data_IF_532362652187
#
_entry.id   IF_532362652187
#
_cell.length_a   1.000
_cell.length_b   1.000
_cell.length_c   1.000
_cell.angle_alpha   90.00
_cell.angle_beta   90.00
_cell.angle_gamma   90.00
#
_symmetry.space_group_name_H-M   'P 1'
#
loop_
_entity.id
_entity.type
_entity.pdbx_description
1 polymer ?
#
# COMPACT_ATOMS: atom_id res chain seq x y z
N UNK A 1 1.40 -35.65 -4.78
CA UNK A 1 0.54 -34.86 -4.34
C UNK A 1 1.66 -34.26 -2.25
N UNK A 2 2.54 -33.76 -2.21
CA UNK A 2 2.65 -33.69 -0.78
C UNK A 2 1.90 -32.41 0.04
N UNK A 3 1.05 -33.24 1.02
CA UNK A 3 0.61 -32.40 1.57
C UNK A 3 1.14 -31.30 2.50
N UNK A 4 -0.06 -30.18 2.24
CA UNK A 4 0.02 -29.13 2.47
C UNK A 4 0.45 -29.14 4.56
N UNK A 5 1.26 -29.48 4.78
CA UNK A 5 1.45 -29.67 6.07
C UNK A 5 1.88 -28.56 6.66
N UNK A 6 1.09 -27.80 7.71
CA UNK A 6 1.32 -26.55 8.47
C UNK A 6 2.89 -26.74 9.24
N UNK A 7 3.58 -25.85 8.84
CA UNK A 7 4.99 -25.63 9.67
C UNK A 7 4.43 -24.53 10.59
N UNK A 8 4.83 -25.16 12.05
CA UNK A 8 4.86 -24.31 12.82
C UNK A 8 6.07 -23.33 12.99
N UNK A 9 7.11 -23.63 12.71
CA UNK A 9 8.36 -22.89 12.79
C UNK A 9 8.09 -21.26 11.63
N UNK A 10 7.52 -21.77 10.60
CA UNK A 10 6.91 -20.59 9.36
C UNK A 10 5.82 -19.80 10.15
N UNK A 11 5.01 -20.35 10.45
CA UNK A 11 3.58 -19.81 10.78
C UNK A 11 3.31 -20.22 12.44
N UNK A 12 3.86 -19.12 13.06
CA UNK A 12 3.52 -19.29 14.55
C UNK A 12 2.38 -18.69 14.72
N UNK A 13 0.95 -19.52 15.32
CA UNK A 13 -0.02 -19.28 14.89
C UNK A 13 -0.61 -17.99 16.12
N UNK A 14 0.05 -18.13 17.46
CA UNK A 14 0.01 -17.24 18.67
C UNK A 14 0.96 -15.48 17.80
N UNK A 15 1.69 -15.49 17.25
CA UNK A 15 2.30 -14.38 16.98
C UNK A 15 1.16 -13.85 15.58
N UNK A 16 0.89 -14.77 14.82
CA UNK A 16 -0.65 -14.23 13.67
C UNK A 16 -1.76 -13.78 14.68
N UNK A 17 -2.36 -14.51 15.81
CA UNK A 17 -3.40 -14.50 16.34
C UNK A 17 -3.25 -13.14 17.37
N UNK A 18 -1.98 -12.57 18.07
CA UNK A 18 -1.65 -11.41 18.53
C UNK A 18 -1.30 -10.32 17.78
N UNK A 19 -1.18 -10.63 16.52
CA UNK A 19 -0.73 -9.32 15.71
C UNK A 19 -2.33 -9.11 15.05
N UNK A 20 -3.47 -9.72 14.88
CA UNK A 20 -4.66 -9.77 14.29
C UNK A 20 -5.60 -8.78 15.65
N UNK A 21 -5.05 -9.41 17.11
CA UNK A 21 -5.80 -8.73 18.23
C UNK A 21 -5.43 -7.67 18.40
N UNK A 22 -3.95 -7.46 18.75
CA UNK A 22 -3.65 -5.88 17.99
C UNK A 22 -4.24 -5.25 17.45
N UNK A 23 -4.29 -5.36 16.23
CA UNK A 23 -4.40 -4.33 15.33
C UNK A 23 -6.19 -4.43 15.30
N UNK A 24 -7.06 -5.00 15.54
CA UNK A 24 -8.30 -5.01 15.74
C UNK A 24 -8.63 -4.42 16.85
N UNK A 25 -7.74 -4.04 18.27
CA UNK A 25 -7.41 -3.05 19.25
C UNK A 25 -8.21 -1.41 18.72
N UNK A 26 -6.45 -1.64 17.66
CA UNK A 26 -6.30 -0.02 17.59
C UNK A 26 -7.20 0.25 16.29
N UNK A 27 -7.80 -0.47 15.47
CA UNK A 27 -8.71 -0.42 14.42
C UNK A 27 -9.97 0.54 15.07
N UNK A 28 -10.50 -0.78 16.42
CA UNK A 28 -11.57 -0.13 16.59
C UNK A 28 -11.27 0.85 17.68
N UNK A 29 -10.41 1.42 18.14
CA UNK A 29 -9.87 2.77 18.63
C UNK A 29 -9.89 3.95 17.70
N UNK A 30 -9.75 3.84 16.33
CA UNK A 30 -9.62 4.69 15.48
C UNK A 30 -10.91 5.04 15.04
N UNK A 31 -11.55 3.52 14.33
CA UNK A 31 -13.71 3.97 14.85
C UNK A 31 -13.78 4.81 15.80
N UNK A 32 -13.78 4.31 17.03
CA UNK A 32 -14.30 4.86 17.85
C UNK A 32 -13.67 6.41 18.35
N UNK A 33 -12.66 7.08 18.14
CA UNK A 33 -12.62 8.53 17.60
C UNK A 33 -13.34 9.26 16.70
N UNK A 34 -13.19 8.22 15.32
CA UNK A 34 -13.92 8.81 14.86
C UNK A 34 -15.43 9.22 14.83
N UNK A 35 -15.99 7.98 15.31
CA UNK A 35 -17.11 8.65 15.76
C UNK A 35 -17.27 9.81 17.17
N UNK A 36 -16.50 10.23 17.89
CA UNK A 36 -16.68 10.99 18.77
C UNK A 36 -16.12 12.57 17.83
N UNK A 37 -15.52 12.12 17.53
CA UNK A 37 -14.91 13.51 16.62
C UNK A 37 -16.01 14.26 15.48
N UNK A 38 -16.54 13.21 14.86
CA UNK A 38 -17.99 13.31 13.83
C UNK A 38 -18.94 14.12 14.27
N UNK A 39 -18.81 14.18 15.99
CA UNK A 39 -19.79 15.58 16.26
C UNK A 39 -19.17 17.02 16.33
N UNK A 40 -18.04 17.07 15.86
CA UNK A 40 -17.00 18.14 16.02
C UNK A 40 -16.58 18.48 14.86
N UNK A 41 -17.07 17.69 13.87
CA UNK A 41 -16.20 17.78 12.43
C UNK A 41 -15.21 19.09 11.99
N UNK A 42 -15.96 19.69 12.27
CA UNK A 42 -15.88 21.58 11.46
C UNK A 42 -14.72 21.91 12.84
N UNK A 43 -14.43 21.66 13.82
CA UNK A 43 -13.34 22.23 14.43
C UNK A 43 -12.00 21.44 14.91
N UNK A 44 -12.20 19.39 14.68
CA UNK A 44 -11.19 18.87 14.93
C UNK A 44 -10.00 18.71 13.75
N UNK A 45 -8.77 19.83 14.11
CA UNK A 45 -7.23 19.75 13.22
C UNK A 45 -6.87 18.28 12.61
N UNK A 46 -7.21 17.22 13.76
CA UNK A 46 -6.83 15.69 14.24
C UNK A 46 -7.03 14.78 13.30
N UNK A 47 -8.56 15.20 12.77
CA UNK A 47 -9.63 13.93 12.03
C UNK A 47 -9.07 13.62 10.99
N UNK A 48 -7.97 14.15 10.31
CA UNK A 48 -7.19 13.28 9.67
C UNK A 48 -6.05 12.42 9.49
N UNK A 49 -5.68 12.47 10.91
CA UNK A 49 -4.65 12.13 11.32
C UNK A 49 -5.30 10.51 11.42
N UNK A 50 -6.44 10.88 12.11
CA UNK A 50 -7.43 9.13 12.90
C UNK A 50 -7.91 8.74 11.58
N UNK A 51 -8.14 9.12 10.14
CA UNK A 51 -8.56 8.86 9.47
C UNK A 51 -7.35 7.75 8.52
N UNK A 52 -5.93 8.68 8.67
CA UNK A 52 -5.28 7.85 8.38
C UNK A 52 -4.26 6.53 9.11
N UNK A 53 -4.87 6.77 9.98
CA UNK A 53 -4.92 5.81 11.24
C UNK A 53 -5.45 4.30 11.37
N UNK A 54 -6.63 4.50 10.57
CA UNK A 54 -7.69 3.61 10.62
C UNK A 54 -7.64 3.00 9.18
N UNK A 55 -6.68 3.86 7.79
CA UNK A 55 -6.40 2.89 6.89
C UNK A 55 -5.09 2.79 7.00
N UNK A 56 -4.52 3.19 7.72
CA UNK A 56 -3.19 2.04 7.89
C UNK A 56 -3.53 0.96 8.70
N UNK A 57 -3.97 0.67 9.27
CA UNK A 57 -4.42 -0.54 10.15
C UNK A 57 -5.50 -1.60 9.22
N UNK A 58 -6.00 -0.54 8.34
CA UNK A 58 -6.92 -1.55 7.12
C UNK A 58 -6.36 -2.04 6.24
N UNK A 59 -5.38 -1.23 5.65
CA UNK A 59 -4.16 -1.95 4.81
C UNK A 59 -3.44 -3.33 4.95
N UNK A 60 -2.41 -2.88 6.40
CA UNK A 60 -2.30 -4.34 6.64
C UNK A 60 -3.36 -5.59 6.94
N UNK A 61 -4.76 -5.51 7.53
CA UNK A 61 -5.33 -6.54 7.66
C UNK A 61 -5.66 -6.89 6.51
N UNK A 62 -6.07 -6.30 5.59
CA UNK A 62 -6.36 -6.44 3.99
C UNK A 62 -5.44 -7.76 3.38
N UNK A 63 -4.43 -6.87 3.56
CA UNK A 63 -3.16 -7.57 2.95
C UNK A 63 -3.21 -8.96 3.61
N UNK A 64 -2.96 -8.81 4.82
CA UNK A 64 -2.95 -10.36 5.10
C UNK A 64 -4.30 -11.31 5.18
N UNK A 65 -5.60 -10.48 4.97
CA UNK A 65 -6.99 -11.42 4.16
C UNK A 65 -6.45 -11.68 2.98
N UNK A 66 -6.54 -10.90 2.07
CA UNK A 66 -6.06 -11.77 0.62
C UNK A 66 -4.84 -12.28 0.39
N UNK A 67 -3.69 -12.56 1.50
CA UNK A 67 -2.78 -13.31 1.18
C UNK A 67 -3.35 -14.76 2.16
N UNK A 68 -4.24 -14.48 2.73
CA UNK A 68 -4.41 -15.70 3.54
C UNK A 68 -5.83 -16.78 2.00
N UNK A 69 -6.88 -15.76 1.89
CA UNK A 69 -7.75 -16.17 0.87
C UNK A 69 -7.01 -16.50 -1.04
N UNK A 70 -6.67 -16.23 -1.16
CA UNK A 70 -5.65 -16.10 -1.94
C UNK A 70 -4.29 -16.65 -2.30
N UNK A 71 -3.83 -16.57 -1.58
CA UNK A 71 -1.83 -17.21 -1.45
C UNK A 71 -1.90 -18.17 -0.14
N UNK A 72 -2.63 -19.11 0.01
CA UNK A 72 -2.87 -19.46 0.97
C UNK A 72 -1.63 -20.72 1.49
N UNK A 73 -1.24 -21.11 0.32
CA UNK A 73 0.55 -21.85 0.40
C UNK A 73 1.90 -20.89 0.99
N UNK A 74 1.78 -20.03 0.41
CA UNK A 74 2.94 -19.08 1.04
C UNK A 74 2.19 -17.97 1.87
N UNK A 75 1.52 -18.18 2.78
CA UNK A 75 0.61 -17.52 4.19
C UNK A 75 1.96 -17.18 5.17
N UNK A 76 2.50 -16.62 5.71
CA UNK A 76 3.03 -16.15 7.00
C UNK A 76 2.81 -15.20 7.53
N UNK A 77 3.72 -15.53 9.33
CA UNK A 77 3.11 -14.26 9.68
C UNK A 77 3.69 -13.01 9.61
N UNK A 78 4.72 -13.18 8.73
CA UNK A 78 4.98 -11.91 7.28
C UNK A 78 4.40 -11.38 6.55
N UNK A 79 3.28 -11.93 6.24
CA UNK A 79 2.15 -11.38 5.22
C UNK A 79 1.74 -10.39 5.54
N UNK A 80 1.60 -9.97 6.61
CA UNK A 80 0.76 -8.78 7.31
C UNK A 80 1.47 -7.40 6.85
N UNK A 81 3.11 -7.64 6.74
CA UNK A 81 4.02 -6.13 5.95
C UNK A 81 4.31 -5.75 6.93
N UNK A 82 4.20 -6.21 8.41
CA UNK A 82 4.36 -4.81 9.69
C UNK A 82 5.95 -4.86 9.40
N UNK A 83 6.82 -6.54 9.62
CA UNK A 83 8.30 -6.68 9.85
C UNK A 83 8.16 -7.79 9.03
N UNK A 84 9.53 -8.13 8.47
CA UNK A 84 10.54 -9.26 8.07
C UNK A 84 10.85 -9.17 6.54
N UNK A 85 10.06 -7.68 5.99
CA UNK A 85 10.49 -7.77 4.31
C UNK A 85 11.63 -6.49 4.34
N UNK A 86 12.35 -6.69 2.96
CA UNK A 86 13.02 -5.48 2.85
C UNK A 86 12.67 -4.34 2.22
N UNK A 87 12.73 -3.21 2.80
CA UNK A 87 12.08 -1.92 2.80
C UNK A 87 11.41 -1.65 4.17
N UNK A 88 10.90 -2.62 4.93
CA UNK A 88 9.70 -2.16 6.12
C UNK A 88 10.63 -1.16 7.42
N UNK A 89 11.93 -1.41 7.63
CA UNK A 89 12.22 -0.35 7.85
C UNK A 89 12.38 1.09 7.55
N UNK A 90 12.33 1.70 5.80
CA UNK A 90 11.91 2.57 5.26
C UNK A 90 11.01 2.98 5.44
N UNK A 91 9.89 1.81 4.94
CA UNK A 91 8.15 2.09 5.36
C UNK A 91 8.00 2.68 6.50
N UNK A 92 8.68 2.15 7.42
CA UNK A 92 8.14 2.68 8.98
C UNK A 92 8.63 4.20 9.30
N UNK A 93 10.24 4.21 8.96
CA UNK A 93 10.56 5.92 9.22
C UNK A 93 9.60 6.96 8.40
N UNK A 94 9.09 6.09 7.05
CA UNK A 94 8.04 7.03 5.92
C UNK A 94 6.49 7.25 6.90
N UNK A 95 6.55 6.21 7.76
CA UNK A 95 5.24 6.43 8.61
C UNK A 95 4.97 7.20 9.32
N UNK A 96 6.72 7.28 10.44
CA UNK A 96 7.06 8.40 11.28
C UNK A 96 7.07 9.74 11.21
N UNK A 97 7.93 10.04 9.91
CA UNK A 97 7.70 11.16 9.23
C UNK A 97 6.17 11.81 8.66
N UNK A 98 5.41 10.69 8.40
CA UNK A 98 4.28 11.33 7.70
C UNK A 98 3.69 12.08 9.39
N UNK A 99 3.62 11.42 10.11
CA UNK A 99 3.18 11.71 11.50
C UNK A 99 3.40 13.07 11.48
N UNK A 100 5.41 13.17 11.93
CA UNK A 100 5.53 13.86 12.23
C UNK A 100 5.34 15.38 11.89
N UNK A 101 5.32 15.59 10.50
CA UNK A 101 5.14 16.62 9.52
C UNK A 101 3.59 17.07 9.75
N UNK A 102 2.70 16.24 9.63
CA UNK A 102 1.14 16.42 10.10
C UNK A 102 1.79 17.10 11.10
N UNK A 103 1.78 17.32 12.15
CA UNK A 103 1.58 17.50 13.75
C UNK A 103 2.17 18.80 13.44
N UNK A 104 3.53 18.93 12.97
CA UNK A 104 4.56 20.11 12.95
C UNK A 104 3.71 21.36 12.01
N UNK A 105 3.00 20.75 10.92
CA UNK A 105 2.02 21.85 10.07
C UNK A 105 1.19 22.43 10.95
N UNK A 106 0.73 21.55 11.73
CA UNK A 106 -0.80 22.12 12.56
C UNK A 106 -0.68 22.59 14.26
N UNK A 107 1.09 22.84 14.39
CA UNK A 107 1.05 23.62 15.10
C UNK A 107 1.30 25.12 15.13
N UNK A 108 0.33 25.79 15.89
CA UNK A 108 0.15 27.28 15.99
C UNK A 108 1.61 27.65 15.52
N UNK A 109 2.47 27.58 15.47
CA UNK A 109 3.66 28.26 15.24
C UNK A 109 4.36 28.06 14.09
N UNK A 110 4.07 26.95 13.51
CA UNK A 110 4.38 26.46 11.98
C UNK A 110 3.22 26.47 10.85
N UNK A 111 1.85 26.88 11.59
CA UNK A 111 0.56 27.15 10.43
C UNK A 111 0.96 28.46 9.51
N UNK A 112 1.53 29.41 9.69
CA UNK A 112 1.81 30.36 8.54
C UNK A 112 2.94 29.55 7.26
N UNK A 113 2.99 28.57 7.62
CA UNK A 113 3.63 27.43 6.45
C UNK A 113 2.44 27.16 5.51
N UNK A 114 1.74 26.51 6.08
CA UNK A 114 0.37 26.44 5.35
C UNK A 114 -0.13 27.58 4.46
N UNK A 115 -0.15 28.30 5.35
CA UNK A 115 -0.76 30.00 4.91
C UNK A 115 0.22 30.80 3.79
N UNK A 116 0.96 30.13 3.70
CA UNK A 116 2.38 30.76 2.66
C UNK A 116 1.99 29.85 1.17
N UNK A 117 1.93 28.38 1.28
CA UNK A 117 2.44 27.32 0.50
C UNK A 117 0.71 27.55 -0.08
N UNK A 118 -0.55 27.73 0.70
CA UNK A 118 -1.77 27.31 0.27
C UNK A 118 -2.42 29.07 0.46
N UNK A 119 -3.05 29.51 -0.29
CA UNK A 119 -4.03 30.86 -0.23
C UNK A 119 -4.91 30.78 1.01
N UNK A 120 -5.23 31.58 1.93
CA UNK A 120 -5.99 31.58 3.07
C UNK A 120 -7.03 32.46 2.69
N UNK A 121 -7.97 32.77 1.55
CA UNK A 121 -9.07 33.05 1.65
C UNK A 121 -10.43 32.16 2.60
N UNK A 122 -11.73 32.47 2.04
CA UNK A 122 -12.41 31.36 2.68
C UNK A 122 -12.36 30.66 1.62
N UNK A 123 -12.55 30.93 0.06
CA UNK A 123 -12.49 30.12 -0.75
C UNK A 123 -11.37 28.76 -0.98
N UNK A 124 -10.61 29.09 -0.24
CA UNK A 124 -9.15 28.02 -0.35
C UNK A 124 -9.71 27.06 0.86
N UNK A 125 -10.45 27.52 1.95
CA UNK A 125 -11.26 26.04 2.69
C UNK A 125 -11.23 24.97 2.44
N UNK A 126 -12.73 25.43 1.30
CA UNK A 126 -12.82 24.50 0.19
C UNK A 126 -12.38 23.91 -0.48
N UNK A 127 -11.20 24.48 -1.35
CA UNK A 127 -10.40 23.98 -2.14
C UNK A 127 -8.90 22.90 -1.00
N UNK A 128 -9.00 22.99 0.12
CA UNK A 128 -8.28 22.03 1.11
C UNK A 128 -9.21 20.51 1.59
N UNK A 129 -10.12 20.60 1.40
CA UNK A 129 -11.46 19.81 1.58
C UNK A 129 -10.92 18.79 0.28
N UNK A 130 -11.57 19.59 -0.85
CA UNK A 130 -11.20 18.78 -2.28
C UNK A 130 -9.72 17.59 -2.24
N UNK A 131 -8.72 18.79 -2.15
CA UNK A 131 -7.62 17.67 -2.21
C UNK A 131 -7.78 16.61 -1.12
N UNK A 132 -7.97 16.60 0.31
CA UNK A 132 -8.19 15.76 0.45
C UNK A 132 -8.84 14.57 0.31
N UNK A 133 -10.34 14.56 0.43
CA UNK A 133 -11.08 14.26 -0.06
C UNK A 133 -10.67 13.33 -1.14
N UNK A 134 -10.24 14.15 -2.68
CA UNK A 134 -9.46 13.79 -3.45
C UNK A 134 -8.22 13.01 -2.96
N UNK A 135 -7.74 13.08 -2.16
CA UNK A 135 -6.40 12.32 -1.49
C UNK A 135 -6.87 10.54 -0.61
N UNK A 136 -7.59 10.67 -0.41
CA UNK A 136 -8.65 9.68 0.36
C UNK A 136 -8.96 9.02 -0.47
N UNK A 137 -10.03 9.31 -1.75
CA UNK A 137 -10.30 8.56 -2.91
C UNK A 137 -9.35 8.03 -3.98
N UNK A 138 -7.82 8.44 -4.09
CA UNK A 138 -7.13 7.86 -4.43
C UNK A 138 -6.67 7.14 -4.07
N UNK A 139 -6.54 7.12 -2.33
CA UNK A 139 -6.10 6.15 -1.65
C UNK A 139 -6.66 4.89 -1.18
N UNK A 140 -8.03 4.93 -1.45
CA UNK A 140 -9.02 4.19 -1.28
C UNK A 140 -8.45 3.17 -2.71
N UNK A 141 -8.62 3.68 -3.78
CA UNK A 141 -8.34 3.22 -5.19
C UNK A 141 -7.49 2.61 -5.19
N UNK A 142 -6.46 2.96 -4.89
CA UNK A 142 -5.06 2.28 -4.89
C UNK A 142 -5.02 0.87 -3.76
N UNK A 143 -5.95 1.03 -2.86
CA UNK A 143 -6.66 -0.12 -2.12
C UNK A 143 -7.23 -1.10 -2.63
N UNK A 144 -7.67 -0.93 -3.96
CA UNK A 144 -9.06 -2.02 -4.53
C UNK A 144 -8.47 -2.42 -5.75
N UNK A 145 -7.34 -1.94 -6.27
CA UNK A 145 -6.50 -2.15 -7.57
C UNK A 145 -5.33 -3.38 -6.94
N UNK A 146 -5.42 -3.15 -5.58
CA UNK A 146 -3.93 -3.85 -4.76
C UNK A 146 -5.24 -5.33 -4.77
N UNK A 147 -6.37 -5.04 -4.27
CA UNK A 147 -7.12 -6.63 -4.08
C UNK A 147 -6.84 -7.14 -5.02
N UNK A 148 -7.86 -6.21 -6.13
CA UNK A 148 -8.05 -6.66 -7.56
C UNK A 148 -6.70 -7.58 -7.90
N UNK A 149 -5.13 -7.24 -7.91
CA UNK A 149 -4.34 -7.99 -8.17
C UNK A 149 -4.01 -9.21 -7.75
N UNK A 150 -3.65 -9.47 -6.19
CA UNK A 150 -3.82 -9.99 -5.38
C UNK A 150 -4.84 -11.44 -5.76
N UNK A 151 -5.55 -10.76 -5.95
CA UNK A 151 -7.36 -12.05 -6.53
C UNK A 151 -7.08 -12.70 -7.85
N UNK A 152 -6.57 -11.68 -8.99
CA UNK A 152 -6.51 -12.17 -10.14
C UNK A 152 -5.06 -13.27 -10.01
N UNK A 153 -4.15 -12.33 -9.32
CA UNK A 153 -3.04 -13.53 -9.54
C UNK A 153 -3.04 -14.48 -8.87
N UNK A 154 -3.78 -14.50 -7.78
CA UNK A 154 -3.80 -15.46 -7.02
C UNK A 154 -2.61 -16.48 -6.81
N UNK A 155 -2.59 -18.01 -6.33
CA UNK A 155 -1.27 -18.83 -6.28
C UNK A 155 0.15 -18.10 -7.15
N UNK A 156 0.00 -17.72 -8.13
CA UNK A 156 0.99 -16.94 -8.64
C UNK A 156 1.76 -15.79 -7.76
N UNK A 157 1.02 -15.44 -7.26
CA UNK A 157 1.50 -13.68 -6.30
C UNK A 157 2.31 -14.78 -5.04
N UNK A 158 3.75 -13.66 -5.42
CA UNK A 158 4.81 -13.86 -3.60
C UNK A 158 4.75 -12.49 -3.75
N UNK A 159 5.26 -12.54 -2.37
CA UNK A 159 5.70 -11.08 -2.11
C UNK A 159 6.82 -10.99 -1.91
N UNK A 160 7.69 -12.12 -1.76
CA UNK A 160 9.21 -12.52 -2.31
C UNK A 160 9.80 -12.24 -3.47
N UNK A 161 10.20 -11.92 -3.98
CA UNK A 161 11.18 -11.98 -5.16
C UNK A 161 12.05 -13.32 -5.02
N UNK A 162 11.60 -14.43 -5.69
CA UNK A 162 11.87 -15.63 -5.18
C UNK A 162 12.85 -16.13 -6.77
N UNK A 163 14.00 -16.03 -6.00
CA UNK A 163 15.10 -16.61 -6.90
C UNK A 163 15.11 -18.16 -7.09
N UNK A 164 14.48 -18.61 -6.33
CA UNK A 164 14.56 -19.88 -6.95
C UNK A 164 12.77 -20.50 -7.58
N UNK A 165 12.84 -20.69 -8.79
CA UNK A 165 12.16 -21.56 -9.23
C UNK A 165 11.98 -22.61 -9.01
N UNK A 166 11.47 -22.72 -7.82
CA UNK A 166 10.86 -24.80 -7.67
C UNK A 166 9.89 -24.53 -8.31
N UNK A 167 9.72 -25.83 -9.49
CA UNK A 167 8.58 -26.04 -10.04
C UNK A 167 7.36 -26.55 -9.61
N UNK A 168 6.35 -25.63 -8.93
CA UNK A 168 5.39 -25.49 -8.82
C UNK A 168 4.38 -25.75 -9.94
N UNK A 169 3.94 -27.02 -10.26
CA UNK A 169 2.50 -26.89 -11.40
C UNK A 169 1.94 -25.90 -11.72
N UNK A 170 1.57 -24.81 -10.71
CA UNK A 170 1.08 -23.65 -10.54
C UNK A 170 1.44 -21.93 -11.23
N UNK A 171 2.55 -22.09 -11.44
CA UNK A 171 3.10 -20.74 -11.94
C UNK A 171 2.88 -20.77 -13.86
N UNK A 172 1.77 -20.35 -14.12
CA UNK A 172 1.06 -19.69 -15.15
C UNK A 172 1.13 -18.62 -15.30
N UNK A 173 1.84 -18.20 -16.41
CA UNK A 173 1.94 -16.61 -16.79
C UNK A 173 0.09 -15.82 -16.96
N UNK A 174 0.19 -15.18 -16.05
CA UNK A 174 -1.24 -14.20 -15.95
C UNK A 174 -1.44 -13.01 -16.57
N UNK A 175 -2.30 -13.34 -17.46
CA UNK A 175 -2.56 -12.14 -18.59
C UNK A 175 -3.91 -11.57 -18.61
N UNK A 176 -4.71 -11.72 -17.53
CA UNK A 176 -6.48 -11.69 -18.09
C UNK A 176 -6.36 -10.81 -16.76
N UNK A 177 -7.96 -10.48 -16.14
CA UNK A 177 -8.44 -9.47 -15.71
C UNK A 177 -7.45 -7.81 -15.77
N UNK A 178 -7.41 -7.76 -14.90
CA UNK A 178 -6.51 -6.35 -14.59
C UNK A 178 -5.05 -6.43 -14.88
N UNK A 179 -4.58 -7.51 -15.16
CA UNK A 179 -3.25 -7.46 -15.90
C UNK A 179 -3.28 -7.54 -17.38
N UNK A 180 -4.36 -8.01 -17.70
CA UNK A 180 -5.03 -7.07 -19.47
C UNK A 180 -4.50 -6.10 -19.38
N UNK A 181 -4.33 -4.74 -18.47
CA UNK A 181 -4.16 -3.64 -18.90
C UNK A 181 -2.80 -2.85 -18.15
N UNK A 182 -2.24 -3.67 -17.07
CA UNK A 182 -0.81 -3.32 -16.21
C UNK A 182 0.08 -4.50 -16.21
N UNK A 183 0.87 -4.42 -16.44
CA UNK A 183 1.80 -5.76 -15.48
C UNK A 183 2.01 -5.91 -14.30
N UNK A 184 1.78 -5.56 -13.84
CA UNK A 184 2.36 -4.78 -11.77
C UNK A 184 1.03 -3.74 -11.56
N UNK A 185 -0.11 -4.31 -11.52
CA UNK A 185 -1.37 -3.61 -10.57
C UNK A 185 -1.10 -3.60 -9.01
N UNK A 186 -0.56 -4.36 -8.40
CA UNK A 186 -0.13 -4.76 -7.05
C UNK A 186 0.78 -3.36 -6.33
N UNK A 187 1.91 -2.99 -7.05
CA UNK A 187 3.16 -1.47 -7.15
C UNK A 187 2.29 -0.74 -7.44
N UNK A 188 1.42 -0.60 -8.51
CA UNK A 188 0.46 1.00 -8.52
C UNK A 188 -0.67 0.52 -7.68
N UNK A 189 -1.15 -0.25 -6.76
CA UNK A 189 -2.46 -0.21 -6.18
C UNK A 189 -1.26 0.62 -4.83
N UNK A 190 -0.13 -0.12 -4.70
CA UNK A 190 0.42 0.69 -2.93
C UNK A 190 0.80 1.99 -3.07
N UNK A 191 1.26 2.16 -4.85
CA UNK A 191 1.42 3.50 -4.88
C UNK A 191 0.67 4.63 -4.92
N UNK A 192 -0.23 4.64 -5.70
CA UNK A 192 -1.35 4.92 -5.56
C UNK A 192 -1.87 5.25 -3.44
N UNK A 193 -1.60 4.27 -2.83
CA UNK A 193 -2.02 4.38 -1.22
C UNK A 193 -1.43 5.28 -0.72
N UNK A 194 0.25 5.09 -1.02
CA UNK A 194 1.07 5.76 -0.23
C UNK A 194 0.60 7.59 -0.67
N UNK A 195 0.92 7.80 -2.11
CA UNK A 195 0.64 9.10 -2.65
C UNK A 195 -0.62 9.78 -1.85
N UNK A 196 -1.86 8.91 -2.07
CA UNK A 196 -3.26 9.52 -1.55
C UNK A 196 -3.35 9.92 -0.46
N UNK A 197 -2.55 9.13 0.81
CA UNK A 197 -2.22 9.42 1.90
C UNK A 197 -1.03 10.60 2.27
N UNK A 198 -0.61 10.97 1.34
CA UNK A 198 0.28 12.36 1.60
C UNK A 198 -0.52 13.52 1.29
N UNK A 199 -1.63 13.01 0.16
CA UNK A 199 -2.37 13.91 -0.21
C UNK A 199 -3.50 14.48 0.52
N UNK A 200 -3.87 13.40 1.20
CA UNK A 200 -4.95 13.52 2.19
C UNK A 200 -4.24 14.01 3.79
N UNK A 201 -3.27 14.16 3.75
CA UNK A 201 -2.91 14.91 5.05
C UNK A 201 -1.82 16.30 4.61
N UNK A 202 -2.21 16.71 3.66
CA UNK A 202 -1.70 18.08 3.13
C UNK A 202 -0.05 18.24 3.05
N UNK A 203 0.23 16.78 3.53
CA UNK A 203 2.13 16.91 3.42
C UNK A 203 2.74 16.73 2.41
N UNK A 204 3.18 18.09 1.66
CA UNK A 204 3.90 18.31 0.64
C UNK A 204 5.25 17.85 0.73
N UNK A 205 5.81 17.86 1.42
CA UNK A 205 7.44 17.60 1.69
C UNK A 205 7.59 15.86 1.32
N UNK A 206 7.04 15.50 2.24
CA UNK A 206 6.81 13.95 2.44
C UNK A 206 6.31 13.14 1.40
N UNK A 207 5.27 13.83 0.71
CA UNK A 207 4.88 13.71 -0.78
C UNK A 207 5.35 13.70 -1.88
N UNK A 208 6.33 14.85 -1.50
CA UNK A 208 7.47 14.36 -2.76
C UNK A 208 8.33 13.72 -2.43
N UNK A 209 9.35 13.43 -1.16
CA UNK A 209 10.20 12.52 -0.72
C UNK A 209 9.11 10.89 -0.95
N UNK A 210 8.12 10.58 -0.67
CA UNK A 210 7.16 9.76 -1.18
C UNK A 210 7.32 8.96 -2.75
N UNK A 211 7.10 9.76 -3.65
CA UNK A 211 7.08 9.71 -4.84
C UNK A 211 8.28 9.43 -5.35
N UNK A 212 9.54 10.21 -4.91
CA UNK A 212 10.66 10.18 -5.60
C UNK A 212 11.18 8.12 -4.93
N UNK A 213 11.10 8.66 -3.57
CA UNK A 213 11.24 6.94 -2.83
C UNK A 213 10.96 5.93 -3.50
N UNK A 214 9.70 5.64 -3.57
CA UNK A 214 8.69 4.53 -3.94
C UNK A 214 9.02 4.67 -5.93
N UNK A 215 9.06 5.60 -6.75
CA UNK A 215 9.55 5.66 -7.99
C UNK A 215 10.89 5.08 -8.21
N UNK A 216 12.04 5.15 -7.62
CA UNK A 216 13.02 4.29 -7.19
C UNK A 216 13.03 2.65 -6.73
N UNK A 217 12.71 2.41 -5.70
CA UNK A 217 12.22 0.90 -4.92
C UNK A 217 11.46 0.29 -6.02
N UNK A 218 10.17 0.90 -6.88
CA UNK A 218 9.35 0.09 -7.65
C UNK A 218 10.88 -0.26 -9.22
N UNK A 219 11.20 0.64 -9.09
CA UNK A 219 12.28 0.81 -10.68
C UNK A 219 13.14 -0.26 -10.67
N UNK A 220 13.58 -0.62 -9.48
CA UNK A 220 14.39 -1.51 -9.46
C UNK A 220 13.99 -2.61 -9.23
N UNK A 221 12.89 -2.71 -8.12
CA UNK A 221 12.15 -3.96 -8.28
C UNK A 221 11.38 -4.37 -9.07
N UNK A 222 10.90 -3.81 -10.36
CA UNK A 222 9.87 -4.06 -11.38
C UNK A 222 11.17 -4.98 -12.43
N UNK A 223 12.16 -3.87 -12.53
CA UNK A 223 13.74 -4.77 -13.73
C UNK A 223 14.06 -6.17 -13.09
N UNK A 224 14.16 -6.43 -11.96
CA UNK A 224 14.02 -7.57 -11.48
C UNK A 224 13.61 -8.50 -11.51
N UNK A 225 12.08 -8.20 -11.25
CA UNK A 225 10.83 -8.57 -11.60
C UNK A 225 11.07 -9.38 -13.26
N UNK A 226 10.92 -8.33 -14.05
CA UNK A 226 10.36 -8.75 -15.77
C UNK A 226 12.02 -9.50 -15.84
N UNK A 227 12.79 -9.49 -15.57
CA UNK A 227 14.05 -10.25 -15.77
C UNK A 227 14.25 -12.17 -15.52
N UNK A 228 13.07 -11.70 -14.25
CA UNK A 228 13.00 -13.19 -13.69
C UNK A 228 12.17 -13.89 -14.42
N UNK A 229 10.93 -12.93 -14.95
CA UNK A 229 9.78 -13.46 -15.89
C UNK A 229 10.16 -13.90 -17.24
N UNK A 230 11.15 -13.02 -17.45
CA UNK A 230 12.05 -13.24 -19.37
C UNK A 230 12.78 -14.90 -19.46
N UNK A 231 13.56 -14.78 -17.68
CA UNK A 231 13.93 -16.24 -17.73
C UNK A 231 13.12 -17.52 -17.65
N UNK A 232 12.28 -17.01 -17.11
CA UNK A 232 10.53 -18.30 -16.24
C UNK A 232 10.06 -18.59 -17.52
N UNK A 233 9.50 -17.55 -18.24
CA UNK A 233 8.53 -17.87 -19.03
C UNK A 233 8.83 -17.51 -20.93
N UNK A 234 10.50 -16.96 -21.13
CA UNK A 234 10.50 -16.61 -22.56
C UNK A 234 9.68 -16.10 -23.09
N UNK A 235 9.39 -16.50 -24.53
CA UNK A 235 8.88 -15.68 -25.62
C UNK A 235 7.08 -14.95 -24.67
N UNK A 236 6.76 -15.87 -24.11
CA UNK A 236 5.53 -15.60 -23.61
C UNK A 236 5.44 -14.36 -22.59
N UNK A 237 6.33 -14.10 -22.07
CA UNK A 237 6.20 -12.61 -21.39
C UNK A 237 7.20 -11.78 -22.31
N UNK A 238 7.75 -11.96 -23.62
CA UNK A 238 8.25 -10.83 -24.11
C UNK A 238 6.78 -10.59 -25.06
N UNK A 239 5.93 -11.22 -25.54
CA UNK A 239 5.03 -11.32 -26.21
C UNK A 239 3.77 -10.45 -25.18
N UNK A 240 4.13 -11.01 -23.99
CA UNK A 240 2.82 -9.70 -22.85
C UNK A 240 3.33 -8.60 -22.98
N UNK A 241 4.47 -8.18 -22.46
CA UNK A 241 5.15 -7.23 -23.10
C UNK A 241 4.32 -6.27 -23.70
N UNK A 242 4.59 -6.53 -25.17
CA UNK A 242 4.40 -6.05 -25.88
C UNK A 242 2.90 -5.35 -26.50
N UNK A 243 2.40 -6.59 -25.87
CA UNK A 243 0.64 -6.58 -25.50
C UNK A 243 0.12 -5.09 -24.82
N UNK A 244 1.04 -5.75 -23.67
CA UNK A 244 0.51 -4.44 -22.70
C UNK A 244 1.59 -3.83 -22.59
N UNK A 245 1.43 -2.80 -23.66
CA UNK A 245 2.06 -1.63 -23.36
C UNK A 245 2.07 -1.50 -22.36
N UNK A 246 4.07 -0.77 -22.01
CA UNK A 246 4.60 -0.18 -20.67
C UNK A 246 3.60 1.24 -20.19
N UNK A 247 2.62 0.77 -19.99
CA UNK A 247 2.35 2.32 -18.88
C UNK A 247 2.24 1.21 -17.46
N UNK A 248 3.42 1.27 -17.07
CA UNK A 248 3.78 1.22 -15.91
C UNK A 248 3.40 2.66 -15.54
N UNK A 249 1.58 2.95 -14.81
CA UNK A 249 1.62 3.86 -14.54
C UNK A 249 1.95 4.86 -13.61
N UNK A 250 2.86 3.77 -13.02
CA UNK A 250 3.44 5.27 -11.79
C UNK A 250 4.66 5.57 -12.78
N UNK A 251 4.38 7.27 -12.73
CA UNK A 251 5.28 7.96 -13.10
C UNK A 251 6.80 7.54 -12.88
N UNK A 252 7.64 7.95 -14.11
CA UNK A 252 9.04 8.20 -14.18
C UNK A 252 9.25 6.37 -14.35
N UNK A 253 8.86 5.34 -14.24
CA UNK A 253 9.00 4.18 -15.06
C UNK A 253 9.16 3.26 -15.88
#
# INVERSE_FOLDING_TARGET
MTPLTYNPKDNNLLEIFLTCFIMGITFTISIILLLITSFSFSNNKYIWLIIYSFLLHGFFLMEFINTSLYQYNSVTSKSFLIYGNKGNKQFWNLQLLTIWEYLLLRLDKFNWIIINYLPNNNACCWWYLVIQILGLSISLLGLFIRHLAMKTCGLSFNHYLTTTFNNKQHDKLITHGIYKYIRHPSYLGFWLFCIGIQLMLLNIGNLILSIYILNWFFKIRIQYEENQLIIKYGDKYINYQQTTKSKILIPFI
#
